data_IF_168539836082
#
_entry.id   IF_168539836082
#
_cell.length_a   1.000
_cell.length_b   1.000
_cell.length_c   1.000
_cell.angle_alpha   90.00
_cell.angle_beta   90.00
_cell.angle_gamma   90.00
#
_symmetry.space_group_name_H-M   'P 1'
#
loop_
_entity.id
_entity.type
_entity.pdbx_description
1 polymer ?
#
# COMPACT_ATOMS: atom_id res chain seq x y z
N UNK A 1 5.62 11.26 24.43
CA UNK A 1 4.51 10.86 23.23
C UNK A 1 5.05 10.21 22.57
N UNK A 2 4.84 9.07 22.19
CA UNK A 2 5.37 8.39 20.66
C UNK A 2 5.00 9.21 19.89
N UNK A 3 6.07 9.44 19.03
CA UNK A 3 5.96 10.53 18.18
C UNK A 3 4.78 10.10 16.36
N UNK A 4 4.44 10.96 16.08
CA UNK A 4 3.62 10.64 15.03
C UNK A 4 4.22 10.21 13.91
N UNK A 5 3.95 9.22 13.27
CA UNK A 5 4.39 8.89 11.45
C UNK A 5 3.22 8.86 10.67
N UNK A 6 3.66 9.67 9.82
CA UNK A 6 2.75 10.23 8.51
C UNK A 6 3.13 8.98 7.45
N UNK A 7 2.33 8.04 6.77
CA UNK A 7 3.18 7.44 5.50
C UNK A 7 2.08 7.63 4.38
N UNK A 8 2.72 7.85 3.16
CA UNK A 8 1.72 8.19 1.94
C UNK A 8 2.22 6.93 1.29
N UNK A 9 1.04 6.14 0.75
CA UNK A 9 1.66 4.55 0.37
C UNK A 9 0.39 4.15 -0.23
N UNK A 10 0.21 3.05 -1.26
CA UNK A 10 -0.93 1.98 -1.30
C UNK A 10 -1.39 1.04 -0.43
N UNK A 11 -2.12 0.61 -0.52
CA UNK A 11 -2.82 -0.49 -0.81
C UNK A 11 -2.42 -2.10 -1.92
N UNK A 12 -2.43 -3.23 -1.82
CA UNK A 12 -2.68 -3.91 -2.98
C UNK A 12 -3.62 -4.80 -2.01
N UNK A 13 -4.20 -5.68 -2.56
CA UNK A 13 -4.87 -7.10 -2.33
C UNK A 13 -3.88 -8.52 -2.66
N UNK A 14 -3.17 -8.57 -2.00
CA UNK A 14 -2.26 -10.05 -2.47
C UNK A 14 -3.42 -11.41 -2.62
N UNK A 15 -3.38 -11.95 -3.88
CA UNK A 15 -4.36 -13.52 -4.16
C UNK A 15 -3.01 -14.24 -4.41
N UNK A 16 -2.64 -15.15 -3.56
CA UNK A 16 -1.72 -16.50 -3.20
C UNK A 16 -2.11 -17.49 -3.89
N UNK A 17 -2.29 -17.60 -5.01
CA UNK A 17 -2.02 -19.44 -5.60
C UNK A 17 -1.12 -20.29 -5.23
N UNK A 18 -1.16 -21.04 -4.83
CA UNK A 18 0.22 -22.52 -5.06
C UNK A 18 -0.54 -23.80 -5.93
N UNK A 19 0.66 -24.31 -6.81
CA UNK A 19 0.41 -25.37 -7.54
C UNK A 19 1.16 -25.64 -8.15
N UNK A 20 1.95 -27.13 -8.47
CA UNK A 20 2.97 -27.40 -9.01
C UNK A 20 3.42 -27.52 -9.93
N UNK A 21 3.00 -26.06 -10.83
CA UNK A 21 3.77 -25.51 -11.85
C UNK A 21 2.73 -24.17 -12.47
N UNK A 22 3.38 -23.54 -13.56
CA UNK A 22 2.47 -22.71 -13.82
C UNK A 22 1.82 -23.57 -14.78
N UNK A 23 0.55 -22.58 -14.98
CA UNK A 23 -0.10 -23.22 -16.41
C UNK A 23 0.08 -22.64 -17.45
N UNK A 24 0.23 -23.40 -18.42
CA UNK A 24 0.81 -22.80 -20.41
C UNK A 24 -0.59 -22.00 -20.98
N UNK A 25 -0.43 -21.64 -21.90
CA UNK A 25 -1.06 -20.52 -22.38
C UNK A 25 -2.42 -21.58 -22.94
N UNK A 26 -3.85 -21.41 -22.74
CA UNK A 26 -4.94 -22.08 -22.96
C UNK A 26 -5.28 -23.16 -21.86
N UNK A 27 -4.67 -23.25 -20.71
CA UNK A 27 -4.80 -24.21 -20.15
C UNK A 27 -5.45 -23.76 -18.52
N UNK A 28 -5.78 -24.93 -18.02
CA UNK A 28 -6.63 -25.09 -16.99
C UNK A 28 -5.85 -25.56 -15.72
N UNK A 29 -5.18 -25.20 -14.72
CA UNK A 29 -4.62 -26.15 -13.81
C UNK A 29 -5.36 -25.95 -12.23
N UNK A 30 -5.63 -27.04 -12.06
CA UNK A 30 -6.22 -27.18 -10.30
C UNK A 30 -4.82 -26.65 -9.26
N UNK A 31 -4.87 -25.56 -8.68
CA UNK A 31 -4.47 -25.10 -7.59
C UNK A 31 -4.66 -26.11 -6.05
N UNK A 32 -3.64 -25.82 -5.92
CA UNK A 32 -3.42 -27.05 -4.32
C UNK A 32 -3.85 -25.86 -2.92
N UNK A 33 -3.55 -24.76 -3.29
CA UNK A 33 -4.39 -23.76 -2.36
C UNK A 33 -4.36 -22.29 -2.65
N UNK A 34 -5.31 -21.59 -2.36
CA UNK A 34 -5.82 -20.11 -2.06
C UNK A 34 -4.93 -19.07 -0.96
N UNK A 35 -4.54 -18.48 -0.88
CA UNK A 35 -4.58 -17.30 0.30
C UNK A 35 -4.84 -15.84 -0.03
N UNK A 36 -5.45 -14.78 0.59
CA UNK A 36 -5.90 -14.10 0.38
C UNK A 36 -5.19 -12.84 1.74
N UNK A 37 -4.55 -11.67 1.61
CA UNK A 37 -3.53 -11.37 2.26
C UNK A 37 -3.72 -9.55 1.83
N UNK A 38 -3.37 -8.71 3.08
CA UNK A 38 -3.14 -6.98 2.77
C UNK A 38 -1.44 -7.32 2.70
N UNK A 39 -1.06 -6.50 1.29
CA UNK A 39 -0.42 -6.59 0.24
C UNK A 39 -0.15 -4.57 0.82
N UNK A 40 0.96 -4.08 0.08
CA UNK A 40 1.10 -2.54 -0.55
C UNK A 40 2.46 -2.17 0.42
N UNK A 41 3.77 -2.02 0.41
CA UNK A 41 4.55 -1.61 1.00
C UNK A 41 4.26 -0.60 2.17
N UNK A 42 3.71 0.67 1.48
CA UNK A 42 3.34 1.87 2.11
C UNK A 42 2.06 1.47 3.63
N UNK A 43 1.34 0.23 2.70
CA UNK A 43 0.33 -0.09 3.97
C UNK A 43 1.11 -1.30 5.07
N UNK A 44 1.99 -2.26 4.24
CA UNK A 44 2.73 -2.81 5.65
C UNK A 44 3.60 -1.92 6.33
N UNK A 45 4.09 -1.26 6.12
CA UNK A 45 5.24 -0.06 6.60
C UNK A 45 3.90 0.82 7.93
N UNK A 46 2.91 1.02 7.22
CA UNK A 46 1.94 1.54 8.35
C UNK A 46 1.42 1.12 9.64
N UNK A 47 0.96 -0.74 9.04
CA UNK A 47 1.05 -1.50 10.09
C UNK A 47 1.69 -2.32 11.03
N UNK A 48 3.03 -2.16 10.37
CA UNK A 48 4.04 -2.58 11.43
C UNK A 48 4.29 -1.52 12.26
N UNK A 49 4.83 -0.22 12.26
CA UNK A 49 4.50 0.56 12.96
C UNK A 49 3.17 0.82 13.88
N UNK A 50 2.38 0.86 13.94
CA UNK A 50 1.52 0.72 14.81
C UNK A 50 1.43 -0.22 15.20
N UNK A 51 1.88 -1.65 14.93
CA UNK A 51 1.82 -2.37 16.21
C UNK A 51 2.88 -2.81 16.77
N UNK A 52 4.27 -1.99 16.54
CA UNK A 52 5.13 -1.34 17.47
C UNK A 52 4.67 -0.41 18.13
N UNK A 53 3.30 0.37 18.40
CA UNK A 53 3.15 1.28 19.44
C UNK A 53 3.31 2.68 18.74
N UNK A 54 3.21 2.97 17.67
CA UNK A 54 3.32 4.00 17.16
C UNK A 54 2.09 5.22 16.60
N UNK A 55 2.11 6.49 16.47
CA UNK A 55 0.57 6.69 16.11
C UNK A 55 0.96 6.69 14.66
N UNK A 56 0.08 6.50 14.29
CA UNK A 56 0.39 6.11 12.86
C UNK A 56 -0.96 6.65 12.06
N UNK A 57 -0.79 7.39 10.74
CA UNK A 57 -1.69 7.79 9.77
C UNK A 57 -1.23 7.41 8.33
N UNK A 58 -2.10 6.69 7.80
CA UNK A 58 -1.52 6.52 6.46
C UNK A 58 -2.75 7.21 5.65
N UNK A 59 -1.88 7.77 4.60
CA UNK A 59 -2.67 8.44 3.39
C UNK A 59 -2.41 7.38 2.39
N UNK A 60 -3.75 7.10 1.81
CA UNK A 60 -3.64 6.28 0.82
C UNK A 60 -4.99 6.44 -0.44
N UNK A 61 -5.23 5.57 -1.29
CA UNK A 61 -6.19 6.07 -2.27
C UNK A 61 -6.41 4.36 -2.64
N UNK A 62 -8.09 3.96 -2.66
CA UNK A 62 -8.64 3.18 -3.03
C UNK A 62 -10.18 2.99 -4.12
N UNK A 63 -10.29 1.89 -4.76
CA UNK A 63 -11.40 1.84 -5.35
C UNK A 63 -12.42 1.99 -3.98
N UNK A 64 -14.00 1.72 -4.96
CA UNK A 64 -14.93 1.11 -4.07
C UNK A 64 -15.57 -0.33 -4.11
N UNK A 65 -14.36 -1.37 -3.94
CA UNK A 65 -14.61 -2.48 -3.78
C UNK A 65 -14.16 -3.58 -2.63
N UNK A 66 -14.23 -4.80 -2.50
CA UNK A 66 -14.40 -5.53 -1.44
C UNK A 66 -12.45 -5.62 -1.14
N UNK A 67 -11.56 -5.35 -1.92
CA UNK A 67 -10.53 -4.85 -1.35
C UNK A 67 -10.27 -3.72 -0.79
N UNK A 68 -10.72 -2.51 -0.94
CA UNK A 68 -10.83 -1.53 -0.63
C UNK A 68 -11.61 -2.04 1.19
N UNK A 69 -12.64 -2.99 1.19
CA UNK A 69 -13.33 -3.08 2.56
C UNK A 69 -11.85 -3.89 3.55
N UNK A 70 -10.88 -4.62 2.64
CA UNK A 70 -10.12 -5.31 3.24
C UNK A 70 -9.16 -4.71 3.79
N UNK A 71 -8.63 -3.64 2.79
CA UNK A 71 -7.60 -2.54 3.07
C UNK A 71 -7.97 -1.93 5.04
N UNK A 72 -9.07 -1.31 4.79
CA UNK A 72 -9.80 -0.47 6.01
C UNK A 72 -10.11 -1.37 7.28
N UNK A 73 -10.14 -2.36 6.85
CA UNK A 73 -10.30 -4.00 7.84
C UNK A 73 -9.03 -4.22 8.67
N UNK A 74 -7.92 -4.18 7.70
CA UNK A 74 -6.38 -4.30 7.82
C UNK A 74 -5.96 -2.96 8.87
N UNK A 75 -5.86 -1.98 8.19
CA UNK A 75 -5.83 -0.51 9.16
C UNK A 75 -6.47 -0.62 10.12
N UNK A 76 -7.80 -0.66 10.55
CA UNK A 76 -8.48 -0.41 11.68
C UNK A 76 -8.02 -1.52 12.27
N UNK A 77 -7.63 -2.81 12.34
CA UNK A 77 -7.09 -3.95 13.45
C UNK A 77 -6.06 -3.24 13.94
N UNK A 78 -5.07 -3.16 12.93
CA UNK A 78 -3.61 -2.80 13.36
C UNK A 78 -3.54 -1.09 14.50
N UNK A 79 -5.20 -0.38 14.54
CA UNK A 79 -4.89 0.87 14.89
C UNK A 79 -4.31 2.32 14.10
N UNK A 80 -4.16 1.72 12.72
CA UNK A 80 -4.39 2.88 12.06
C UNK A 80 -4.87 3.89 11.47
N UNK A 81 -4.73 5.39 11.42
CA UNK A 81 -5.68 6.10 11.15
C UNK A 81 -5.45 6.68 9.40
N UNK A 82 -6.61 5.86 9.04
CA UNK A 82 -6.28 6.07 6.85
C UNK A 82 -6.79 7.82 6.68
N UNK A 83 -6.16 7.95 6.15
CA UNK A 83 -6.67 9.21 5.34
C UNK A 83 -6.88 8.87 3.69
N UNK A 84 -8.14 8.27 3.48
CA UNK A 84 -8.31 7.62 1.90
C UNK A 84 -9.32 8.71 0.93
N UNK A 85 -8.72 8.90 0.05
CA UNK A 85 -9.33 9.27 -1.47
C UNK A 85 -9.86 8.04 -1.92
N UNK A 86 -11.15 8.21 -2.30
CA UNK A 86 -11.64 7.22 -2.71
C UNK A 86 -12.10 7.50 -3.98
N UNK A 87 -12.13 6.55 -5.14
CA UNK A 87 -12.26 6.72 -6.62
C UNK A 87 -13.21 5.76 -6.69
N UNK A 88 -14.38 6.37 -7.23
CA UNK A 88 -15.83 5.69 -7.61
C UNK A 88 -15.34 4.95 -9.03
N UNK A 89 -14.59 5.29 -9.85
CA UNK A 89 -14.47 4.83 -11.34
C UNK A 89 -13.35 3.57 -11.38
N UNK A 90 -12.52 3.16 -10.16
CA UNK A 90 -11.34 2.34 -10.57
C UNK A 90 -11.63 1.52 -9.03
N UNK A 91 -10.72 0.07 -9.56
CA UNK A 91 -10.31 -0.76 -8.26
C UNK A 91 -9.34 -0.60 -7.51
N UNK A 92 -9.26 -0.90 -6.56
CA UNK A 92 -8.34 -0.93 -5.62
C UNK A 92 -6.97 -2.12 -6.00
N UNK A 93 -6.05 -1.76 -5.58
CA UNK A 93 -4.77 -2.32 -6.13
C UNK A 93 -5.05 -3.79 -5.88
N UNK A 94 -4.47 -4.64 -6.44
CA UNK A 94 -4.28 -5.98 -6.53
C UNK A 94 -3.09 -6.72 -7.20
N UNK A 95 -2.36 -8.16 -6.83
CA UNK A 95 -1.81 -8.76 -7.33
C UNK A 95 -2.12 -10.03 -7.25
N UNK A 96 -2.14 -10.67 -8.32
CA UNK A 96 -2.24 -12.40 -8.68
C UNK A 96 -0.34 -13.00 -8.31
N UNK A 97 -0.64 -13.67 -7.92
CA UNK A 97 0.76 -14.31 -7.16
C UNK A 97 0.97 -15.94 -7.02
N UNK A 98 1.62 -16.56 -8.14
CA UNK A 98 1.35 -17.91 -8.08
C UNK A 98 2.66 -18.44 -7.51
N UNK A 99 2.99 -19.34 -6.65
CA UNK A 99 3.73 -20.18 -6.30
C UNK A 99 3.81 -21.30 -6.38
N UNK A 100 4.96 -21.74 -6.85
CA UNK A 100 5.49 -23.34 -7.28
C UNK A 100 5.68 -24.00 -6.38
N UNK A 101 5.21 -25.09 -6.04
CA UNK A 101 5.11 -25.99 -4.41
C UNK A 101 6.78 -26.45 -4.68
N UNK A 102 7.15 -26.99 -5.62
CA UNK A 102 8.57 -27.98 -5.87
C UNK A 102 9.42 -26.96 -5.84
N UNK A 103 9.59 -25.29 -6.38
CA UNK A 103 11.14 -24.27 -6.54
C UNK A 103 11.04 -23.72 -5.58
N UNK A 104 9.78 -23.12 -4.99
CA UNK A 104 9.04 -22.46 -4.16
C UNK A 104 9.60 -20.57 -5.27
N UNK A 105 9.65 -20.84 -6.23
CA UNK A 105 9.71 -20.22 -7.72
C UNK A 105 8.16 -19.23 -7.12
N UNK A 106 8.36 -17.58 -7.25
CA UNK A 106 6.88 -17.24 -7.68
C UNK A 106 6.84 -16.19 -9.33
N UNK A 107 5.47 -16.10 -9.31
CA UNK A 107 5.15 -15.12 -10.62
C UNK A 107 4.35 -13.91 -10.01
N UNK A 108 4.45 -12.90 -10.57
CA UNK A 108 3.67 -11.94 -9.68
C UNK A 108 3.47 -10.83 -10.78
N UNK A 109 1.76 -10.72 -11.25
CA UNK A 109 1.15 -10.21 -12.11
C UNK A 109 0.22 -8.59 -10.88
N UNK A 110 0.94 -7.34 -11.10
CA UNK A 110 0.48 -6.13 -10.02
C UNK A 110 -0.26 -5.78 -10.81
N UNK A 111 -1.19 -5.02 -10.64
CA UNK A 111 -2.04 -4.34 -10.83
C UNK A 111 -2.39 -3.21 -9.83
N UNK A 112 -1.91 -1.93 -9.52
CA UNK A 112 -1.75 -0.71 -8.59
C UNK A 112 -3.24 -0.33 -8.63
N UNK A 113 -3.66 -0.12 -9.16
CA UNK A 113 -5.56 0.30 -9.12
C UNK A 113 -5.25 2.11 -9.14
N UNK A 114 -5.81 2.04 -8.23
CA UNK A 114 -6.72 3.69 -7.70
C UNK A 114 -4.99 4.17 -6.72
N UNK A 115 -4.52 3.23 -6.12
CA UNK A 115 -3.20 3.74 -6.03
C UNK A 115 -2.39 4.61 -6.73
N UNK A 116 -2.27 4.14 -8.26
CA UNK A 116 -1.34 4.49 -9.11
C UNK A 116 -2.32 6.10 -9.52
N UNK A 117 -3.30 6.15 -9.09
CA UNK A 117 -3.50 7.97 -9.30
C UNK A 117 -3.61 8.40 -8.37
N UNK A 118 -2.78 8.47 -7.49
CA UNK A 118 -2.38 9.78 -6.24
C UNK A 118 -1.80 10.86 -7.08
N UNK A 119 -2.60 12.16 -6.49
CA UNK A 119 -1.52 13.45 -7.19
C UNK A 119 -1.26 14.39 -6.45
N UNK A 120 -0.59 15.26 -6.46
CA UNK A 120 0.21 15.46 -5.80
C UNK A 120 -0.75 16.77 -5.01
N UNK A 121 -1.74 16.97 -5.74
CA UNK A 121 -3.08 17.74 -5.04
C UNK A 121 -3.75 16.87 -4.20
N UNK A 122 -3.61 15.56 -4.53
CA UNK A 122 -4.40 14.55 -3.19
C UNK A 122 -3.54 14.36 -1.71
N UNK A 123 -2.12 14.76 -2.10
CA UNK A 123 -1.32 14.89 -0.83
C UNK A 123 -1.39 16.65 -0.16
N UNK A 124 -1.30 17.35 -1.00
CA UNK A 124 -1.71 18.75 -0.93
C UNK A 124 -3.00 19.08 0.37
N UNK A 125 -3.87 18.36 -0.10
CA UNK A 125 -5.16 18.34 0.63
C UNK A 125 -4.70 17.78 1.95
N UNK A 126 -3.83 16.56 2.17
CA UNK A 126 -3.73 15.97 3.18
C UNK A 126 -2.32 16.99 4.15
N UNK A 127 -1.88 18.34 3.93
CA UNK A 127 -0.51 18.81 3.95
C UNK A 127 -0.54 19.16 5.38
N UNK A 128 -1.67 19.90 6.42
CA UNK A 128 -1.88 20.06 8.00
C UNK A 128 -1.22 18.42 8.66
N UNK A 129 -1.98 17.51 8.27
CA UNK A 129 -1.41 16.21 8.76
C UNK A 129 0.00 15.92 8.80
N UNK A 130 0.30 16.03 7.57
CA UNK A 130 1.82 15.89 7.13
C UNK A 130 3.11 16.74 7.90
N UNK A 131 2.31 18.09 8.06
CA UNK A 131 3.38 19.01 8.77
C UNK A 131 3.31 18.50 10.40
N UNK A 132 2.43 18.06 10.92
CA UNK A 132 2.01 17.86 12.40
C UNK A 132 2.84 16.41 12.54
N UNK A 133 3.49 15.85 12.12
CA UNK A 133 4.19 14.54 11.86
C UNK A 133 5.18 14.70 12.54
N UNK A 134 5.83 13.85 13.48
CA UNK A 134 7.35 13.63 13.84
C UNK A 134 8.26 12.99 12.49
N UNK A 135 7.88 12.26 11.97
CA UNK A 135 8.11 11.42 10.20
C UNK A 135 7.05 11.42 9.57
N UNK A 136 7.72 11.57 8.46
CA UNK A 136 7.25 11.22 6.90
C UNK A 136 7.98 10.29 6.31
N UNK A 137 6.89 9.13 5.89
CA UNK A 137 7.03 8.38 4.92
C UNK A 137 7.24 7.96 3.50
N UNK A 138 7.35 7.65 2.96
CA UNK A 138 7.25 7.38 1.21
C UNK A 138 8.05 5.99 0.56
N UNK A 139 7.26 5.84 0.11
CA UNK A 139 7.83 4.70 -1.17
C UNK A 139 8.13 4.88 -2.66
N UNK A 140 7.91 4.13 -3.47
CA UNK A 140 8.06 4.29 -4.83
C UNK A 140 7.06 3.80 -5.91
N UNK A 141 5.78 2.80 -4.84
CA UNK A 141 4.74 2.39 -5.61
C UNK A 141 3.89 3.34 -6.07
N UNK A 142 3.00 4.49 -5.50
CA UNK A 142 2.68 5.62 -5.73
C UNK A 142 3.37 6.82 -7.34
N UNK A 143 2.72 7.43 -7.73
CA UNK A 143 3.45 8.20 -8.57
C UNK A 143 4.49 8.84 -8.35
N UNK A 144 5.45 8.90 -8.71
CA UNK A 144 6.55 9.67 -7.90
C UNK A 144 6.62 11.32 -7.54
N UNK A 145 5.52 11.77 -8.47
CA UNK A 145 5.27 13.53 -8.50
C UNK A 145 4.32 13.50 -6.76
N UNK A 146 3.25 11.95 -6.30
CA UNK A 146 2.92 12.52 -5.23
C UNK A 146 3.96 12.30 -3.94
N UNK A 147 4.72 11.24 -4.40
CA UNK A 147 5.64 10.98 -3.19
C UNK A 147 6.48 12.58 -3.01
N UNK A 148 7.00 13.13 -4.07
CA UNK A 148 7.74 14.57 -3.76
C UNK A 148 7.18 15.49 -3.24
N UNK A 149 5.99 15.62 -3.55
CA UNK A 149 4.96 16.57 -3.42
C UNK A 149 4.95 16.47 -1.57
N UNK A 150 4.65 15.12 -1.20
CA UNK A 150 4.36 15.13 0.47
C UNK A 150 6.01 14.73 1.08
N UNK A 151 7.23 14.71 0.56
CA UNK A 151 8.51 15.11 0.97
C UNK A 151 8.81 16.26 1.03
N UNK A 152 8.57 17.06 -0.35
CA UNK A 152 8.91 18.58 0.10
C UNK A 152 8.12 19.44 1.09
N UNK A 153 6.43 19.16 1.58
CA UNK A 153 5.87 19.39 2.40
C UNK A 153 6.40 19.16 3.61
N UNK A 154 6.74 18.06 3.94
CA UNK A 154 7.50 17.47 5.72
C UNK A 154 8.81 18.33 5.53
N UNK A 155 9.81 18.39 4.33
CA UNK A 155 10.61 19.05 4.50
C UNK A 155 10.52 20.47 4.85
N UNK A 156 9.79 21.10 4.18
CA UNK A 156 9.78 23.00 4.26
C UNK A 156 8.96 22.64 5.73
N UNK A 157 8.09 21.95 6.49
CA UNK A 157 7.91 22.12 8.21
C UNK A 157 9.19 21.63 8.92
N UNK A 158 10.04 21.27 8.48
CA UNK A 158 10.84 20.79 9.43
C UNK A 158 10.69 19.17 9.61
N UNK A 159 10.06 18.77 9.29
CA UNK A 159 9.52 17.22 9.52
C UNK A 159 10.58 16.07 9.14
N UNK A 160 11.01 15.33 10.10
CA UNK A 160 12.16 14.02 9.41
C UNK A 160 11.19 13.40 8.07
N UNK A 161 12.10 13.10 7.27
CA UNK A 161 11.76 12.04 6.23
C UNK A 161 12.28 11.17 5.99
N UNK A 162 11.70 9.94 5.57
CA UNK A 162 12.01 9.05 5.13
C UNK A 162 11.98 7.77 3.67
N UNK A 163 12.48 7.75 2.58
CA UNK A 163 12.53 7.00 1.42
C UNK A 163 12.54 5.85 1.68
N UNK A 164 12.19 4.75 1.32
CA UNK A 164 12.18 3.65 1.14
C UNK A 164 12.02 3.32 -0.70
N UNK A 165 13.06 3.57 -1.70
CA UNK A 165 13.43 3.35 -2.99
C UNK A 165 12.56 2.10 -3.44
N UNK A 166 11.55 1.63 -3.09
CA UNK A 166 10.84 0.32 -3.50
C UNK A 166 9.64 0.47 -4.34
N UNK A 167 9.61 -0.19 -5.06
CA UNK A 167 10.35 -1.16 -6.45
C UNK A 167 11.48 -0.01 -6.55
N UNK A 168 12.76 -0.89 -7.24
CA UNK A 168 13.47 -0.42 -7.89
C UNK A 168 13.38 -0.09 -9.39
#
# INVERSE_FOLDING_TARGET
MPGRIVILGIFVADTAFRADRAPRPGETLIGNSFAQSPGGKGSNQAVAAARLGADVTLISKLGRDAFAMLARKTWTAAGVTARVVERADGATGAAFILVEEGSAENAIVLFPGAGATITPADVEAEAATIKTATVFMTQLEQPLAAAASGLEIARAAGVQTILNPAPA
#
